data_IF_737115781456
#
_entry.id   IF_737115781456
#
_cell.length_a   1.000
_cell.length_b   1.000
_cell.length_c   1.000
_cell.angle_alpha   90.00
_cell.angle_beta   90.00
_cell.angle_gamma   90.00
#
_symmetry.space_group_name_H-M   'P 1'
#
loop_
_entity.id
_entity.type
_entity.pdbx_description
1 polymer ?
#
# COMPACT_ATOMS: atom_id res chain seq x y z
N UNK A 1 29.65 5.44 -4.42
CA UNK A 1 28.89 4.88 -3.46
C UNK A 1 27.92 3.91 -4.03
N UNK A 2 27.75 2.43 -4.20
CA UNK A 2 27.02 1.46 -4.91
C UNK A 2 26.05 1.28 -3.73
N UNK A 3 24.67 1.99 -3.99
CA UNK A 3 23.49 1.70 -2.63
C UNK A 3 22.78 0.79 -2.97
N UNK A 4 23.44 -0.66 -2.68
CA UNK A 4 22.47 -2.07 -2.20
C UNK A 4 21.32 -1.67 -1.78
N UNK A 5 20.49 -2.06 -2.40
CA UNK A 5 19.23 -2.30 -2.04
C UNK A 5 18.98 -3.29 -1.05
N UNK A 6 18.82 -3.41 0.26
CA UNK A 6 18.19 -4.31 0.53
C UNK A 6 17.32 -5.48 0.05
N UNK A 7 17.96 -6.70 0.04
CA UNK A 7 16.64 -7.25 -0.55
C UNK A 7 16.04 -7.92 0.38
N UNK A 8 14.78 -7.81 0.23
CA UNK A 8 13.37 -8.44 0.99
C UNK A 8 14.05 -10.04 1.03
N UNK A 9 13.25 -9.70 2.47
CA UNK A 9 13.75 -11.66 2.59
C UNK A 9 13.06 -12.30 2.51
N UNK A 10 13.60 -13.58 2.34
CA UNK A 10 12.77 -14.97 1.48
C UNK A 10 10.96 -14.84 2.05
N UNK A 11 10.73 -14.31 3.20
CA UNK A 11 9.26 -14.63 3.63
C UNK A 11 8.26 -13.39 3.33
N UNK A 12 9.31 -12.07 3.39
CA UNK A 12 8.68 -11.19 2.57
C UNK A 12 7.99 -11.33 1.49
N UNK A 13 9.09 -12.00 0.30
CA UNK A 13 9.18 -12.29 -1.08
C UNK A 13 7.94 -13.25 -1.43
N UNK A 14 7.95 -14.22 -0.56
CA UNK A 14 6.60 -15.08 -0.59
C UNK A 14 5.35 -14.43 -0.06
N UNK A 15 5.35 -13.65 0.59
CA UNK A 15 4.13 -12.72 0.80
C UNK A 15 3.44 -12.15 -0.34
N UNK A 16 4.45 -11.32 -1.04
CA UNK A 16 4.21 -10.23 -2.17
C UNK A 16 3.35 -11.68 -3.24
N UNK A 17 4.03 -12.27 -3.07
CA UNK A 17 3.65 -13.23 -4.45
C UNK A 17 2.71 -13.91 -3.89
N UNK A 18 2.12 -14.38 -2.77
CA UNK A 18 0.60 -14.65 -2.26
C UNK A 18 -0.59 -13.45 -2.56
N UNK A 19 -0.12 -12.26 -2.19
CA UNK A 19 -0.46 -11.71 -2.66
C UNK A 19 -0.80 -11.06 -3.87
N UNK A 20 -0.18 -11.06 -4.48
CA UNK A 20 -0.16 -10.87 -6.19
C UNK A 20 -1.18 -11.68 -6.84
N UNK A 21 -0.59 -13.39 -6.38
CA UNK A 21 -1.16 -14.40 -6.91
C UNK A 21 -2.65 -14.48 -6.75
N UNK A 22 -3.27 -14.14 -5.50
CA UNK A 22 -4.38 -13.90 -4.73
C UNK A 22 -5.04 -12.42 -4.65
N UNK A 23 -4.68 -11.74 -5.87
CA UNK A 23 -5.07 -10.72 -6.26
C UNK A 23 -6.66 -10.40 -6.06
N UNK A 24 -7.10 -11.29 -6.50
CA UNK A 24 -8.74 -11.05 -7.12
C UNK A 24 -9.91 -11.72 -5.62
N UNK A 25 -9.21 -12.18 -4.20
CA UNK A 25 -9.63 -12.49 -3.55
C UNK A 25 -9.83 -11.20 -2.13
N UNK A 26 -9.06 -9.82 -2.61
CA UNK A 26 -8.70 -9.05 -1.94
C UNK A 26 -9.84 -7.47 -2.50
N UNK A 27 -10.13 -7.84 -4.07
CA UNK A 27 -11.28 -6.90 -4.42
C UNK A 27 -12.29 -6.76 -4.12
N UNK A 28 -12.69 -5.62 -3.50
CA UNK A 28 -14.07 -5.43 -2.79
C UNK A 28 -13.97 -5.07 -1.53
N UNK A 29 -12.69 -5.89 -0.72
CA UNK A 29 -12.83 -5.90 0.62
C UNK A 29 -12.39 -4.14 0.74
N UNK A 30 -12.48 -4.25 2.56
CA UNK A 30 -12.00 -2.66 3.32
C UNK A 30 -10.59 -2.79 3.41
N UNK A 31 -9.70 -1.18 3.24
CA UNK A 31 -8.19 -1.59 4.03
C UNK A 31 -8.29 -2.60 5.24
N UNK A 32 -9.32 -2.31 5.75
CA UNK A 32 -9.13 -2.74 7.66
C UNK A 32 -9.14 -4.22 7.24
N UNK A 33 -10.36 -5.37 6.16
CA UNK A 33 -9.91 -6.84 6.12
C UNK A 33 -8.59 -7.01 5.42
N UNK A 34 -8.47 -6.23 4.25
CA UNK A 34 -7.30 -6.31 3.33
C UNK A 34 -6.14 -6.61 4.46
N UNK A 35 -5.39 -5.85 5.06
CA UNK A 35 -4.35 -5.50 5.78
C UNK A 35 -4.10 -6.39 6.82
N UNK A 36 -5.87 -6.88 7.95
CA UNK A 36 -5.44 -8.11 8.56
C UNK A 36 -4.99 -9.40 7.81
N UNK A 37 -6.01 -9.48 6.71
CA UNK A 37 -5.21 -10.53 5.50
C UNK A 37 -4.12 -10.67 5.68
N UNK A 38 -3.27 -9.77 5.48
CA UNK A 38 -1.86 -10.11 5.22
C UNK A 38 -0.82 -9.21 6.51
N UNK A 39 -0.48 -10.62 7.24
CA UNK A 39 0.40 -10.32 8.44
C UNK A 39 1.93 -9.92 7.81
N UNK A 40 2.33 -8.93 8.67
CA UNK A 40 4.08 -8.45 8.74
C UNK A 40 3.81 -7.29 7.66
N UNK A 41 2.98 -6.28 7.56
CA UNK A 41 3.38 -5.45 6.51
C UNK A 41 3.68 -4.44 7.72
N UNK A 42 5.12 -3.75 7.22
CA UNK A 42 6.59 -2.98 8.14
C UNK A 42 5.93 -1.47 7.36
N UNK A 43 5.29 -0.98 6.06
CA UNK A 43 5.37 0.20 5.55
C UNK A 43 4.24 -0.22 4.67
N UNK A 44 4.09 0.98 4.92
CA UNK A 44 2.18 1.73 4.20
C UNK A 44 2.92 2.67 3.72
N UNK A 45 2.93 3.56 1.79
CA UNK A 45 3.17 4.66 1.29
C UNK A 45 1.65 5.08 0.73
N UNK A 46 1.19 5.90 0.91
CA UNK A 46 0.21 6.42 0.51
C UNK A 46 0.60 7.75 -0.85
N UNK A 47 0.15 7.09 -1.92
CA UNK A 47 0.45 8.08 -3.55
C UNK A 47 -1.40 8.18 -3.45
N UNK A 48 -1.76 9.78 -3.43
CA UNK A 48 -3.17 10.28 -3.58
C UNK A 48 -2.83 10.30 -5.43
N UNK A 49 -3.74 9.49 -5.87
CA UNK A 49 -4.15 10.16 -7.79
C UNK A 49 -5.38 10.75 -7.82
N UNK A 50 -5.39 12.35 -7.25
CA UNK A 50 -6.60 12.95 -7.39
C UNK A 50 -5.86 14.41 -8.18
N UNK A 51 -6.80 14.69 -9.58
CA UNK A 51 -8.14 15.12 -8.82
C UNK A 51 -9.38 15.08 -9.79
N UNK A 52 -8.94 13.50 -10.81
CA UNK A 52 -9.72 13.17 -12.21
C UNK A 52 -10.62 12.16 -11.70
N UNK A 53 -9.96 11.35 -10.94
CA UNK A 53 -10.49 9.59 -11.06
C UNK A 53 -11.30 9.05 -10.09
N UNK A 54 -11.27 10.11 -8.87
CA UNK A 54 -11.48 9.24 -7.55
C UNK A 54 -10.91 7.68 -7.03
N UNK A 55 -10.13 7.65 -7.48
CA UNK A 55 -9.26 6.61 -7.13
C UNK A 55 -7.63 6.81 -6.09
N UNK A 56 -7.40 6.15 -5.64
CA UNK A 56 -5.76 6.59 -4.96
C UNK A 56 -5.12 5.34 -4.59
N UNK A 57 -3.96 5.31 -4.76
CA UNK A 57 -2.70 4.10 -4.90
C UNK A 57 -1.99 3.97 -3.61
N UNK A 58 -2.38 2.81 -3.32
CA UNK A 58 -1.69 2.82 -1.58
C UNK A 58 -0.23 1.40 -2.20
N UNK A 59 0.66 1.85 -1.83
CA UNK A 59 1.54 1.09 -1.88
C UNK A 59 2.08 0.59 -0.69
N UNK A 60 2.70 -0.58 -0.33
CA UNK A 60 2.68 -1.32 0.45
C UNK A 60 4.05 -2.18 0.74
N UNK A 61 4.58 -2.18 1.80
CA UNK A 61 6.16 -3.21 1.71
C UNK A 61 6.11 -3.99 2.81
N UNK A 62 6.73 -5.44 2.66
CA UNK A 62 7.13 -5.59 3.90
C UNK A 62 8.93 -5.56 4.82
N UNK A 63 8.82 -4.32 4.56
CA UNK A 63 10.50 -3.55 5.34
C UNK A 63 10.29 -2.75 5.48
N UNK A 64 10.99 -1.96 5.96
CA UNK A 64 11.11 -0.73 6.93
C UNK A 64 11.27 0.36 6.07
N UNK A 65 10.53 1.52 6.37
CA UNK A 65 10.41 3.25 5.37
C UNK A 65 11.48 3.48 5.28
N UNK A 66 12.76 3.42 5.80
CA UNK A 66 14.19 3.86 5.24
C UNK A 66 14.74 3.03 4.08
N UNK A 67 14.10 1.78 4.00
CA UNK A 67 14.37 0.72 3.12
C UNK A 67 13.70 0.75 1.78
N UNK A 68 12.05 1.23 2.27
CA UNK A 68 11.33 0.41 0.76
C UNK A 68 11.44 1.69 0.10
N UNK A 69 12.12 3.03 0.24
CA UNK A 69 12.02 4.03 -0.20
C UNK A 69 13.61 3.73 -1.43
N UNK A 70 14.23 2.45 -1.21
CA UNK A 70 15.33 2.23 -2.21
C UNK A 70 15.24 0.84 -2.70
N UNK A 71 14.04 -0.23 -2.40
CA UNK A 71 13.50 -1.13 -2.52
C UNK A 71 12.83 -1.30 -4.43
N UNK A 72 13.48 -2.19 -4.45
CA UNK A 72 13.00 -2.00 -6.22
C UNK A 72 11.24 -2.31 -5.87
N UNK A 73 10.38 -2.30 -7.76
CA UNK A 73 9.02 -2.41 -7.44
C UNK A 73 8.96 -3.68 -7.64
N UNK A 74 9.41 -4.97 -7.71
CA UNK A 74 9.30 -6.22 -7.47
C UNK A 74 8.87 -6.60 -6.01
N UNK A 75 9.55 -5.65 -5.19
CA UNK A 75 9.47 -5.76 -3.54
C UNK A 75 8.14 -5.13 -2.76
N UNK A 76 6.93 -4.91 -4.23
CA UNK A 76 6.33 -3.80 -2.94
C UNK A 76 4.84 -5.02 -4.02
N UNK A 77 3.92 -4.49 -3.18
CA UNK A 77 2.17 -4.26 -3.24
C UNK A 77 1.96 -2.72 -3.62
N UNK A 78 0.96 -2.92 -4.70
CA UNK A 78 0.00 -1.60 -5.43
C UNK A 78 -0.97 -1.75 -5.20
N UNK A 79 -2.09 -1.24 -4.27
CA UNK A 79 -3.33 -1.49 -4.61
C UNK A 79 -3.78 -0.11 -4.88
N UNK A 80 -4.60 -0.76 -5.52
CA UNK A 80 -5.98 0.72 -6.02
C UNK A 80 -7.25 0.47 -5.22
N UNK A 81 -7.15 1.81 -4.66
CA UNK A 81 -8.82 2.15 -4.34
C UNK A 81 -9.52 2.92 -4.13
N UNK A 82 -10.65 2.83 -4.49
CA UNK A 82 -11.57 3.83 -4.35
C UNK A 82 -11.88 4.87 -3.48
N UNK A 83 -11.31 6.15 -3.56
CA UNK A 83 -11.02 7.11 -3.00
C UNK A 83 -12.45 7.86 -2.95
N UNK A 84 -13.61 7.83 -3.65
CA UNK A 84 -14.52 8.29 -3.67
C UNK A 84 -14.73 9.11 -1.90
N UNK A 85 -14.31 8.85 -1.52
CA UNK A 85 -14.78 9.07 0.09
C UNK A 85 -13.64 9.94 0.83
N UNK A 86 -12.81 10.28 0.31
CA UNK A 86 -11.89 10.89 0.57
C UNK A 86 -11.79 12.14 0.73
N UNK A 87 -12.25 13.16 1.71
CA UNK A 87 -12.54 14.24 1.51
C UNK A 87 -11.01 14.68 2.27
N UNK A 88 -10.97 16.26 1.42
CA UNK A 88 -9.63 17.20 0.89
C UNK A 88 -9.25 17.55 2.94
N UNK A 89 -10.20 17.24 3.23
CA UNK A 89 -9.75 16.92 4.74
C UNK A 89 -8.63 16.05 5.54
N UNK A 90 -8.79 14.76 4.56
CA UNK A 90 -8.16 13.61 5.03
C UNK A 90 -7.10 13.33 4.28
N UNK A 91 -6.50 14.48 2.87
CA UNK A 91 -5.69 14.70 2.04
C UNK A 91 -5.39 16.04 1.57
N UNK A 92 -4.67 16.74 2.38
CA UNK A 92 -4.13 18.50 2.42
C UNK A 92 -3.19 18.08 1.26
N UNK A 93 -3.98 19.40 0.42
CA UNK A 93 -3.46 19.42 -1.05
C UNK A 93 -1.99 19.42 -1.28
N UNK A 94 -0.92 19.99 0.04
CA UNK A 94 0.05 19.60 -0.16
C UNK A 94 1.21 18.66 0.02
N UNK A 95 0.88 17.43 0.26
CA UNK A 95 1.20 16.16 0.63
C UNK A 95 1.22 15.16 -0.30
N UNK A 96 2.44 15.30 -1.57
CA UNK A 96 1.54 13.91 -2.09
C UNK A 96 2.36 12.81 -2.42
N UNK A 97 2.84 12.18 -0.59
CA UNK A 97 2.51 11.40 -0.32
C UNK A 97 3.07 11.32 0.87
N UNK A 98 2.56 9.86 1.67
CA UNK A 98 2.28 9.25 3.14
C UNK A 98 3.01 8.44 3.45
N UNK A 99 4.23 8.63 3.79
CA UNK A 99 4.87 7.20 4.33
C UNK A 99 4.73 6.95 5.78
N UNK A 100 3.51 5.69 6.28
CA UNK A 100 3.06 5.37 7.80
C UNK A 100 2.81 4.21 7.83
N UNK A 101 2.74 3.78 9.25
CA UNK A 101 2.38 2.55 9.35
C UNK A 101 0.64 2.05 9.55
N UNK A 102 0.82 0.63 9.63
CA UNK A 102 -0.83 -0.36 9.62
C UNK A 102 -1.76 0.62 9.81
N UNK A 103 -1.59 1.00 11.38
CA UNK A 103 -2.77 1.03 12.56
C UNK A 103 -3.27 2.34 12.03
N UNK A 104 -2.16 3.17 11.25
CA UNK A 104 -2.47 4.49 11.23
C UNK A 104 -3.06 4.37 9.76
N UNK A 105 -3.04 3.67 8.91
CA UNK A 105 -3.72 3.46 7.61
C UNK A 105 -5.07 2.71 7.47
N UNK A 106 -4.87 2.08 9.05
CA UNK A 106 -6.49 1.32 9.01
C UNK A 106 -7.46 2.76 9.64
N UNK A 107 -7.08 3.08 10.52
CA UNK A 107 -7.50 4.68 11.39
C UNK A 107 -7.95 5.59 10.45
N UNK A 108 -7.13 6.37 9.13
CA UNK A 108 -7.61 6.91 8.31
C UNK A 108 -8.36 6.46 7.18
N UNK A 109 -7.89 5.42 6.49
CA UNK A 109 -8.11 4.71 5.17
C UNK A 109 -8.80 3.33 5.73
N UNK A 110 -9.13 2.55 6.59
CA UNK A 110 -9.88 1.59 7.19
C UNK A 110 -11.08 1.18 6.22
N UNK A 111 -11.39 2.42 5.43
CA UNK A 111 -13.21 1.72 5.44
C UNK A 111 -13.47 1.86 3.69
N UNK A 112 -12.27 2.80 2.90
CA UNK A 112 -11.81 2.60 1.65
C UNK A 112 -11.82 1.10 1.17
N UNK A 113 -12.62 0.97 -0.06
CA UNK A 113 -12.23 -0.22 -0.48
C UNK A 113 -11.25 -0.45 -2.15
N UNK A 114 -10.72 -1.56 -1.53
CA UNK A 114 -9.36 -2.38 -2.58
C UNK A 114 -10.00 -2.91 -3.99
N UNK A 115 -9.73 -1.63 -5.28
CA UNK A 115 -10.56 -2.06 -6.64
C UNK A 115 -9.58 -2.90 -7.63
N UNK A 116 -8.54 -2.85 -7.01
CA UNK A 116 -7.46 -3.63 -7.75
C UNK A 116 -5.99 -3.65 -7.12
N UNK A 117 -5.41 -5.05 -7.50
CA UNK A 117 -3.75 -4.99 -6.72
C UNK A 117 -3.01 -5.54 -8.30
N UNK A 118 -1.78 -4.61 -8.29
CA UNK A 118 -0.93 -4.85 -9.44
C UNK A 118 -0.67 -6.28 -8.91
N UNK A 119 -0.40 -7.05 -10.08
CA UNK A 119 0.58 -8.09 -10.21
C UNK A 119 2.38 -7.30 -10.60
#
# INVERSE_FOLDING_TARGET
MLFYSQELDLNGKIQIEKVKKSSKLYEGLSINKFLDSIPNIKMLRIIPNMPQDSYSTFIFGFTDNKTFSKAEKKDRVTIVVDGSNLTDKLMPAELYKIDTDKNEVKRKFGNLRVVSISR
#
